data_IF_667585088660
#
_entry.id   IF_667585088660
#
_cell.length_a   1.000
_cell.length_b   1.000
_cell.length_c   1.000
_cell.angle_alpha   90.00
_cell.angle_beta   90.00
_cell.angle_gamma   90.00
#
_symmetry.space_group_name_H-M   'P 1'
#
loop_
_entity.id
_entity.type
_entity.pdbx_description
1 polymer ?
#
# COMPACT_ATOMS: atom_id res chain seq x y z
N UNK A 1 -40.23 -20.73 -16.00
CA UNK A 1 -40.01 -19.16 -16.09
C UNK A 1 -40.68 -18.53 -14.79
N UNK A 2 -42.28 -19.23 -14.63
CA UNK A 2 -42.92 -18.30 -12.97
C UNK A 2 -42.69 -17.98 -12.18
N UNK A 3 -41.57 -19.45 -11.44
CA UNK A 3 -41.40 -19.20 -10.33
C UNK A 3 -40.26 -18.29 -10.03
N UNK A 4 -39.08 -17.91 -10.88
CA UNK A 4 -37.85 -16.94 -11.29
C UNK A 4 -38.75 -15.50 -10.89
N UNK A 5 -39.72 -15.09 -11.81
CA UNK A 5 -40.82 -14.11 -11.97
C UNK A 5 -41.21 -13.77 -10.38
N UNK A 6 -41.63 -14.80 -9.77
CA UNK A 6 -42.23 -14.44 -8.11
C UNK A 6 -41.44 -14.04 -7.38
N UNK A 7 -40.24 -14.78 -7.74
CA UNK A 7 -39.02 -14.43 -6.57
C UNK A 7 -38.20 -12.80 -7.01
N UNK A 8 -38.17 -13.05 -8.14
CA UNK A 8 -37.69 -11.04 -8.29
C UNK A 8 -39.10 -10.55 -7.55
N UNK A 9 -40.37 -10.34 -7.70
CA UNK A 9 -40.81 -9.82 -7.29
C UNK A 9 -41.15 -9.48 -5.59
N UNK A 10 -40.39 -10.83 -5.11
CA UNK A 10 -40.36 -10.97 -3.72
C UNK A 10 -39.06 -10.25 -2.81
N UNK A 11 -38.21 -9.82 -3.77
CA UNK A 11 -36.86 -9.26 -3.55
C UNK A 11 -37.07 -7.90 -2.92
N UNK A 12 -37.73 -6.80 -3.64
CA UNK A 12 -37.81 -5.81 -2.59
C UNK A 12 -38.41 -5.50 -1.44
N UNK A 13 -39.36 -6.56 -1.08
CA UNK A 13 -39.89 -6.58 0.15
C UNK A 13 -39.04 -7.33 1.25
N UNK A 14 -38.27 -8.24 0.56
CA UNK A 14 -36.89 -9.06 1.85
C UNK A 14 -36.08 -7.64 1.65
N UNK A 15 -36.03 -6.47 1.29
CA UNK A 15 -35.12 -5.33 1.54
C UNK A 15 -33.64 -5.68 0.73
N UNK A 16 -34.55 -6.46 -0.41
CA UNK A 16 -32.84 -6.67 -1.20
C UNK A 16 -33.17 -6.11 -2.70
N UNK A 17 -31.72 -5.47 -3.20
CA UNK A 17 -31.74 -4.51 -4.27
C UNK A 17 -31.14 -5.01 -4.94
N UNK A 18 -31.64 -5.26 -6.41
CA UNK A 18 -31.12 -5.82 -7.35
C UNK A 18 -31.42 -5.21 -8.49
N UNK A 19 -30.35 -5.54 -9.89
CA UNK A 19 -29.90 -4.82 -10.84
C UNK A 19 -29.85 -5.82 -12.10
N UNK A 20 -30.52 -5.12 -13.24
CA UNK A 20 -30.32 -5.98 -14.31
C UNK A 20 -29.16 -5.49 -15.19
N UNK A 21 -28.19 -6.38 -15.64
CA UNK A 21 -27.80 -6.02 -17.11
C UNK A 21 -28.01 -7.03 -18.25
N UNK A 22 -27.54 -6.25 -19.13
CA UNK A 22 -28.05 -7.28 -20.59
C UNK A 22 -26.71 -7.84 -20.76
N UNK A 23 -25.61 -7.31 -20.69
CA UNK A 23 -23.98 -7.64 -21.20
C UNK A 23 -22.76 -8.26 -20.32
N UNK A 24 -21.85 -8.86 -20.19
CA UNK A 24 -21.04 -8.84 -19.15
C UNK A 24 -20.26 -7.95 -18.62
N UNK A 25 -20.05 -7.12 -19.42
CA UNK A 25 -19.25 -5.31 -19.14
C UNK A 25 -20.35 -4.65 -19.07
N UNK A 26 -21.52 -4.18 -18.33
CA UNK A 26 -22.59 -3.69 -18.32
C UNK A 26 -22.29 -4.84 -16.23
N UNK A 27 -22.59 -5.78 -16.59
CA UNK A 27 -21.84 -6.87 -15.09
C UNK A 27 -21.05 -6.09 -14.07
N UNK A 28 -19.97 -5.97 -15.00
CA UNK A 28 -18.70 -6.07 -15.03
C UNK A 28 -18.72 -4.53 -13.73
N UNK A 29 -19.34 -3.37 -14.66
CA UNK A 29 -19.35 -2.09 -14.26
C UNK A 29 -19.93 -1.86 -13.30
N UNK A 30 -21.49 -2.54 -13.03
CA UNK A 30 -22.18 -2.57 -12.07
C UNK A 30 -21.68 -3.13 -10.38
N UNK A 31 -21.21 -4.31 -10.91
CA UNK A 31 -20.79 -4.79 -9.36
C UNK A 31 -19.09 -4.52 -8.97
N UNK A 32 -18.03 -3.68 -10.04
CA UNK A 32 -17.20 -2.76 -9.39
C UNK A 32 -17.67 -1.79 -9.29
N UNK A 33 -18.78 -0.69 -9.14
CA UNK A 33 -19.49 0.16 -8.94
C UNK A 33 -19.81 -0.17 -7.47
N UNK A 34 -20.46 -1.06 -7.40
CA UNK A 34 -21.75 -1.37 -5.74
C UNK A 34 -20.51 -1.80 -4.87
N UNK A 35 -19.42 -2.83 -5.48
CA UNK A 35 -18.14 -3.36 -4.44
C UNK A 35 -17.59 -2.19 -3.54
N UNK A 36 -17.27 -0.77 -4.66
CA UNK A 36 -16.53 -0.18 -4.43
C UNK A 36 -17.08 0.99 -3.36
N UNK A 37 -18.62 1.22 -3.56
CA UNK A 37 -19.27 2.21 -2.78
C UNK A 37 -19.53 1.46 -1.54
N UNK A 38 -19.67 0.50 -1.04
CA UNK A 38 -19.87 -0.45 -0.42
C UNK A 38 -18.26 -0.66 0.66
N UNK A 39 -17.54 -0.89 -0.43
CA UNK A 39 -16.24 -0.46 0.85
C UNK A 39 -16.00 0.73 1.31
N UNK A 40 -16.33 1.84 0.57
CA UNK A 40 -16.21 3.12 0.74
C UNK A 40 -17.13 3.54 2.27
N UNK A 41 -18.80 3.06 2.02
CA UNK A 41 -19.42 3.22 2.89
C UNK A 41 -18.85 2.23 4.50
N UNK A 42 -18.64 1.38 4.56
CA UNK A 42 -17.57 0.61 5.59
C UNK A 42 -16.76 0.99 5.80
N UNK A 43 -15.62 1.47 5.27
CA UNK A 43 -14.78 1.82 5.53
C UNK A 43 -14.78 3.49 6.62
N UNK A 44 -15.66 4.51 6.23
CA UNK A 44 -16.09 5.25 6.88
C UNK A 44 -16.74 4.74 8.04
N UNK A 45 -17.56 3.68 8.03
CA UNK A 45 -18.20 3.49 9.44
C UNK A 45 -17.08 3.09 10.68
N UNK A 46 -15.96 2.32 9.88
CA UNK A 46 -15.36 1.90 11.09
C UNK A 46 -14.16 3.07 11.29
N UNK A 47 -13.67 3.84 10.84
CA UNK A 47 -13.43 5.23 11.05
C UNK A 47 -13.40 5.63 12.26
N UNK A 48 -15.43 5.95 12.36
CA UNK A 48 -15.78 6.79 13.52
C UNK A 48 -16.07 5.59 14.23
N UNK A 49 -15.96 4.34 13.79
CA UNK A 49 -16.15 3.10 15.22
C UNK A 49 -14.22 3.70 16.03
N UNK A 50 -13.75 3.42 15.24
CA UNK A 50 -12.00 3.76 15.39
C UNK A 50 -11.58 5.10 16.24
N UNK A 51 -12.14 5.85 16.10
CA UNK A 51 -11.78 7.31 16.59
C UNK A 51 -12.75 7.66 18.14
N UNK A 52 -14.18 6.40 17.83
CA UNK A 52 -14.88 6.66 19.07
C UNK A 52 -13.96 5.97 19.71
N UNK A 53 -13.25 4.64 19.84
CA UNK A 53 -12.64 4.10 20.65
C UNK A 53 -11.27 4.35 21.19
N UNK A 54 -10.70 5.42 20.11
CA UNK A 54 -9.32 5.87 20.42
C UNK A 54 -9.42 7.28 21.87
N UNK A 55 -10.80 7.76 21.50
CA UNK A 55 -11.66 8.81 22.16
C UNK A 55 -11.58 8.30 23.50
N UNK A 56 -12.42 7.11 23.78
CA UNK A 56 -12.56 6.22 24.73
C UNK A 56 -11.52 5.85 26.08
N UNK A 57 -11.03 5.20 24.87
CA UNK A 57 -9.42 4.95 25.59
C UNK A 57 -8.17 6.14 26.05
N UNK A 58 -8.15 7.37 25.49
CA UNK A 58 -7.85 8.30 26.11
C UNK A 58 -8.40 9.44 27.09
N UNK A 59 -9.53 8.99 27.25
CA UNK A 59 -10.49 9.39 28.51
C UNK A 59 -10.29 8.46 29.69
N UNK A 60 -10.41 7.30 29.86
CA UNK A 60 -9.52 6.12 30.75
C UNK A 60 -8.20 6.16 30.95
N UNK A 61 -7.19 6.55 30.22
CA UNK A 61 -6.38 6.33 30.32
C UNK A 61 -5.46 7.87 31.37
N UNK A 62 -6.58 8.69 31.47
CA UNK A 62 -6.04 10.34 32.13
C UNK A 62 -6.50 9.77 33.92
N UNK A 63 -6.93 8.66 34.37
CA UNK A 63 -6.95 8.21 35.26
C UNK A 63 -6.69 7.16 36.23
N UNK A 64 -5.45 6.46 35.81
CA UNK A 64 -4.60 5.31 35.89
C UNK A 64 -3.11 5.62 36.02
N UNK A 65 -2.41 5.41 37.15
CA UNK A 65 -1.18 5.73 36.79
C UNK A 65 -0.29 4.48 36.09
N UNK A 66 0.69 4.61 35.91
CA UNK A 66 1.41 3.60 34.37
C UNK A 66 1.82 1.83 35.44
N UNK A 67 0.94 1.41 35.39
CA UNK A 67 1.19 -0.09 36.08
C UNK A 67 1.70 -0.77 34.91
N UNK A 68 2.83 -0.99 34.29
CA UNK A 68 3.04 -2.17 33.27
C UNK A 68 2.38 -3.37 33.12
N UNK A 69 1.00 -3.32 32.44
CA UNK A 69 0.47 -4.77 32.28
C UNK A 69 0.49 -4.73 30.27
N UNK A 70 1.51 -5.51 30.22
CA UNK A 70 1.57 -5.87 28.74
C UNK A 70 0.24 -6.67 28.54
N UNK A 71 -0.88 -5.94 27.70
CA UNK A 71 -1.55 -6.69 27.03
C UNK A 71 -1.34 -7.76 25.96
N UNK A 72 -1.46 -8.33 26.68
CA UNK A 72 -1.37 -9.96 26.11
C UNK A 72 -2.67 -10.57 25.61
N UNK A 73 -3.51 -9.58 25.00
CA UNK A 73 -4.67 -9.86 24.61
C UNK A 73 -4.23 -10.89 23.17
N UNK A 74 -4.73 -11.87 23.42
CA UNK A 74 -4.62 -13.34 22.81
C UNK A 74 -4.78 -13.02 21.71
N UNK A 75 -3.90 -13.22 20.64
CA UNK A 75 -3.71 -13.36 19.22
C UNK A 75 -4.48 -14.75 18.49
N UNK A 76 -4.54 -15.42 19.57
CA UNK A 76 -4.94 -16.77 19.09
C UNK A 76 -6.82 -17.40 19.02
N UNK A 77 -7.48 -16.37 19.43
CA UNK A 77 -8.70 -16.95 19.15
C UNK A 77 -9.14 -15.75 17.77
N UNK A 78 -8.20 -15.45 16.95
CA UNK A 78 -8.73 -15.09 15.72
C UNK A 78 -9.19 -16.24 14.22
N UNK A 79 -10.30 -16.03 14.04
CA UNK A 79 -10.47 -17.32 12.94
C UNK A 79 -10.15 -16.78 11.36
N UNK A 80 -10.12 -18.17 10.83
CA UNK A 80 -9.76 -17.62 9.27
C UNK A 80 -10.19 -16.42 8.25
N UNK A 81 -11.46 -15.97 8.42
CA UNK A 81 -12.54 -15.12 8.40
C UNK A 81 -11.37 -13.76 8.60
N UNK A 82 -11.44 -13.39 10.22
CA UNK A 82 -11.03 -12.64 10.98
C UNK A 82 -9.63 -12.33 10.18
N UNK A 83 -8.78 -12.85 10.04
CA UNK A 83 -7.46 -12.95 9.32
C UNK A 83 -7.39 -12.63 8.07
N UNK A 84 -8.00 -13.03 7.10
CA UNK A 84 -8.44 -12.65 5.82
C UNK A 84 -8.71 -11.20 5.83
N UNK A 85 -9.73 -10.70 7.04
CA UNK A 85 -10.37 -9.06 7.01
C UNK A 85 -8.78 -8.59 7.24
N UNK A 86 -7.90 -8.64 8.26
CA UNK A 86 -7.26 -7.98 8.51
C UNK A 86 -5.95 -8.11 6.96
N UNK A 87 -5.78 -9.45 6.60
CA UNK A 87 -5.11 -9.28 5.10
C UNK A 87 -5.38 -8.07 4.19
N UNK A 88 -6.53 -8.32 3.75
CA UNK A 88 -7.65 -7.68 2.86
C UNK A 88 -7.17 -6.05 3.35
N UNK A 89 -7.33 -5.75 4.83
CA UNK A 89 -7.42 -4.26 5.11
C UNK A 89 -6.11 -3.85 4.90
N UNK A 90 -4.32 -4.67 5.41
CA UNK A 90 -3.42 -4.14 5.17
C UNK A 90 -3.01 -3.96 3.10
N UNK A 91 -3.38 -4.98 2.94
CA UNK A 91 -3.35 -4.65 1.26
C UNK A 91 -4.13 -3.46 0.97
N UNK A 92 -4.89 -3.29 1.44
CA UNK A 92 -5.50 -2.32 0.39
C UNK A 92 -4.78 -1.02 0.76
N UNK A 93 -4.32 -1.07 2.07
CA UNK A 93 -3.79 0.35 3.00
C UNK A 93 -1.83 0.28 1.80
N UNK A 94 -1.52 -0.63 1.96
CA UNK A 94 -0.16 -0.82 0.83
C UNK A 94 -0.64 -0.59 -0.50
N UNK A 95 -2.02 -0.72 -1.00
CA UNK A 95 -2.02 -0.31 -2.75
C UNK A 95 -2.35 1.45 -2.65
N UNK A 96 -3.03 1.55 -1.64
CA UNK A 96 -3.07 3.41 -1.29
C UNK A 96 -1.72 3.50 -0.96
N UNK A 97 -0.57 3.72 -0.33
CA UNK A 97 0.31 4.02 -0.48
C UNK A 97 0.96 4.29 -1.59
N UNK A 98 1.35 3.14 -1.80
CA UNK A 98 1.84 2.86 -3.71
C UNK A 98 1.31 4.08 -4.38
N UNK A 99 -0.16 3.99 -4.35
CA UNK A 99 -0.51 4.99 -5.00
C UNK A 99 -0.27 6.66 -5.18
N UNK A 100 0.06 6.51 -3.30
CA UNK A 100 0.23 8.36 -3.07
C UNK A 100 1.92 7.84 -3.42
N UNK A 101 2.47 7.76 -3.17
CA UNK A 101 4.03 7.59 -3.76
C UNK A 101 4.48 7.74 -5.43
N UNK A 102 3.35 6.93 -5.77
CA UNK A 102 3.35 7.13 -7.58
C UNK A 102 2.78 8.39 -8.23
N UNK A 103 1.81 9.29 -7.59
CA UNK A 103 1.52 10.53 -7.93
C UNK A 103 2.94 11.13 -7.78
N UNK A 104 3.54 11.44 -6.21
CA UNK A 104 4.53 11.95 -5.95
C UNK A 104 5.94 12.36 -6.81
N UNK A 105 6.17 10.56 -7.13
CA UNK A 105 6.87 10.45 -7.90
C UNK A 105 6.87 11.31 -9.46
N UNK A 106 5.38 11.08 -9.70
CA UNK A 106 5.05 11.69 -11.40
C UNK A 106 5.32 13.06 -11.14
N UNK A 107 5.01 13.86 -10.11
CA UNK A 107 5.05 15.60 -9.64
C UNK A 107 6.59 15.86 -9.71
N UNK A 108 7.26 14.57 -9.26
CA UNK A 108 8.76 14.96 -9.08
C UNK A 108 9.62 15.01 -10.85
N UNK A 109 8.75 13.84 -11.62
CA UNK A 109 9.18 13.86 -12.73
C UNK A 109 9.14 14.98 -13.70
N UNK A 110 7.71 15.47 -13.46
CA UNK A 110 7.62 16.52 -14.46
C UNK A 110 7.78 17.72 -14.18
N UNK A 111 8.36 18.23 -12.66
CA UNK A 111 9.12 19.82 -12.69
C UNK A 111 10.81 19.18 -12.88
N UNK A 112 11.28 17.89 -12.82
CA UNK A 112 12.67 17.93 -13.58
C UNK A 112 12.36 17.72 -14.89
N UNK A 113 11.48 17.59 -15.74
CA UNK A 113 11.54 17.14 -17.30
C UNK A 113 11.60 18.88 -17.34
N UNK A 114 10.61 20.18 -17.11
CA UNK A 114 10.64 21.22 -17.00
C UNK A 114 11.79 21.20 -16.47
N UNK A 115 12.31 21.50 -15.74
CA UNK A 115 13.70 22.16 -14.98
C UNK A 115 14.91 21.73 -16.07
N UNK A 116 14.42 20.87 -17.16
CA UNK A 116 15.78 20.18 -17.75
C UNK A 116 15.70 20.96 -19.36
N UNK A 117 14.17 21.43 -19.78
CA UNK A 117 13.89 22.14 -20.70
C UNK A 117 14.22 23.19 -20.72
N UNK A 118 13.89 24.34 -19.56
CA UNK A 118 14.40 25.39 -19.08
C UNK A 118 15.67 25.52 -19.22
N UNK A 119 16.60 24.78 -18.86
CA UNK A 119 18.00 24.93 -18.73
C UNK A 119 18.36 24.73 -20.43
N UNK A 120 17.98 23.65 -20.73
CA UNK A 120 18.21 23.42 -22.40
C UNK A 120 17.88 25.23 -22.68
N UNK A 121 16.90 25.41 -22.88
CA UNK A 121 16.26 26.70 -23.73
C UNK A 121 17.46 28.21 -22.94
N UNK A 122 17.77 28.01 -21.92
CA UNK A 122 18.88 28.93 -21.44
C UNK A 122 19.49 28.78 -22.03
N UNK A 123 20.51 27.49 -22.43
CA UNK A 123 21.74 27.29 -22.67
C UNK A 123 21.77 27.51 -24.57
N UNK A 124 20.48 27.11 -24.70
CA UNK A 124 20.31 28.17 -26.50
C UNK A 124 20.69 29.30 -26.36
N UNK A 125 20.17 30.12 -25.47
CA UNK A 125 20.28 31.73 -25.63
C UNK A 125 21.10 32.01 -25.26
N UNK A 126 22.47 31.39 -24.95
CA UNK A 126 24.00 31.38 -24.05
C UNK A 126 24.06 32.71 -23.96
N UNK A 127 24.05 34.23 -24.40
CA UNK A 127 24.37 35.36 -24.16
C UNK A 127 23.77 36.28 -23.60
N UNK A 128 22.46 35.63 -23.12
CA UNK A 128 21.45 36.70 -22.47
C UNK A 128 21.33 35.19 -20.56
N UNK A 129 21.57 34.24 -20.93
CA UNK A 129 21.25 33.51 -19.66
C UNK A 129 21.84 34.24 -18.40
N UNK A 130 21.04 34.58 -17.55
CA UNK A 130 21.91 34.99 -16.17
C UNK A 130 22.32 33.93 -15.55
N UNK A 131 22.73 33.64 -14.69
CA UNK A 131 23.57 32.62 -13.47
C UNK A 131 22.49 32.56 -12.57
N UNK A 132 21.77 33.47 -12.29
CA UNK A 132 20.72 33.56 -11.00
C UNK A 132 19.58 32.60 -11.96
N UNK A 133 19.15 32.51 -13.00
CA UNK A 133 18.16 32.19 -14.05
C UNK A 133 18.50 30.41 -13.33
N UNK A 134 19.16 30.62 -13.93
CA UNK A 134 20.01 28.77 -13.91
C UNK A 134 20.45 28.47 -12.62
N UNK A 135 20.53 28.97 -11.66
CA UNK A 135 20.24 28.63 -10.22
C UNK A 135 19.02 28.51 -9.69
N UNK A 136 18.08 29.58 -10.04
CA UNK A 136 16.65 28.86 -9.78
C UNK A 136 15.62 28.30 -9.97
N UNK A 137 16.23 28.10 -11.60
CA UNK A 137 15.38 26.67 -12.22
C UNK A 137 15.99 25.39 -11.39
N UNK A 138 17.01 25.45 -11.10
CA UNK A 138 18.21 24.46 -10.27
C UNK A 138 17.23 24.13 -8.76
N UNK A 139 17.22 25.22 -8.07
CA UNK A 139 16.60 25.50 -6.73
C UNK A 139 14.97 24.85 -6.85
N UNK A 140 14.49 25.05 -8.15
CA UNK A 140 12.76 24.73 -8.13
C UNK A 140 12.97 23.02 -8.11
N UNK A 141 13.55 22.18 -9.07
CA UNK A 141 14.20 20.42 -9.01
C UNK A 141 14.63 20.49 -7.47
N UNK A 142 15.48 21.27 -6.93
CA UNK A 142 15.51 20.99 -5.46
C UNK A 142 14.23 20.95 -4.13
N UNK A 143 13.65 21.45 -4.52
CA UNK A 143 12.57 22.20 -3.49
C UNK A 143 11.09 20.67 -4.05
N UNK A 144 11.36 20.51 -5.47
CA UNK A 144 10.49 19.23 -6.09
C UNK A 144 11.12 18.15 -5.23
N UNK A 145 12.69 17.92 -5.13
CA UNK A 145 13.52 16.20 -4.46
C UNK A 145 13.39 16.23 -2.91
N UNK A 146 12.66 17.64 -2.23
CA UNK A 146 12.43 17.57 -0.91
C UNK A 146 11.28 17.31 -1.02
N UNK A 147 9.99 17.54 -1.67
CA UNK A 147 8.38 17.54 -1.11
C UNK A 147 8.20 16.15 -1.56
N UNK A 148 9.18 15.17 -2.31
CA UNK A 148 9.30 13.45 -2.87
C UNK A 148 9.85 12.89 -1.71
N UNK A 149 10.44 13.62 -1.31
CA UNK A 149 11.38 13.23 0.08
C UNK A 149 10.37 13.13 1.38
N UNK A 150 9.86 13.97 1.31
CA UNK A 150 9.18 14.33 2.98
C UNK A 150 7.65 13.37 2.69
N UNK A 151 7.27 13.01 1.17
CA UNK A 151 6.12 12.01 1.15
C UNK A 151 6.38 10.87 1.25
N UNK A 152 8.11 10.32 0.93
CA UNK A 152 8.16 8.69 0.85
C UNK A 152 8.47 8.36 2.48
N UNK A 153 9.20 9.74 3.95
CA UNK A 153 9.22 10.02 4.58
C UNK A 153 8.13 9.49 5.65
N UNK A 154 6.45 9.94 5.28
CA UNK A 154 5.72 10.33 5.86
C UNK A 154 4.67 8.83 5.57
N UNK A 155 5.34 8.43 4.68
CA UNK A 155 4.31 6.72 4.01
C UNK A 155 5.22 5.86 4.38
N UNK A 156 6.43 5.62 4.93
CA UNK A 156 7.38 4.77 5.30
C UNK A 156 6.75 3.65 6.37
N UNK A 157 6.35 4.77 7.89
CA UNK A 157 5.53 4.01 9.01
C UNK A 157 4.76 2.97 8.42
N UNK A 158 3.70 4.14 7.70
CA UNK A 158 2.34 3.55 7.30
C UNK A 158 2.85 1.90 6.57
N UNK A 159 3.64 2.01 5.94
CA UNK A 159 4.03 0.97 4.78
C UNK A 159 4.21 -0.33 5.37
N UNK A 160 5.49 0.17 6.68
CA UNK A 160 5.74 -1.26 7.48
C UNK A 160 4.81 -1.33 8.67
N UNK A 161 3.94 -0.78 9.34
CA UNK A 161 2.57 -1.17 9.49
C UNK A 161 1.62 -2.19 8.75
N UNK A 162 1.56 -1.55 7.89
CA UNK A 162 0.35 -2.05 6.47
C UNK A 162 1.25 -3.79 6.67
N UNK A 163 2.63 -4.07 6.42
CA UNK A 163 3.58 -5.24 5.70
C UNK A 163 3.42 -6.26 6.83
N UNK A 164 3.78 -5.76 8.21
CA UNK A 164 4.04 -6.67 9.26
C UNK A 164 2.77 -7.50 9.13
N UNK A 165 1.78 -6.33 9.81
CA UNK A 165 0.07 -6.79 9.42
C UNK A 165 -0.08 -7.98 8.99
N UNK A 166 -0.49 -7.46 7.34
CA UNK A 166 -0.54 -7.99 6.88
C UNK A 166 0.23 -9.56 6.14
N UNK A 167 1.03 -9.51 6.25
CA UNK A 167 2.12 -10.71 6.52
C UNK A 167 1.81 -11.76 7.36
N UNK A 168 1.68 -11.55 9.25
CA UNK A 168 1.42 -12.12 9.70
C UNK A 168 -0.01 -12.73 9.60
N UNK A 169 -0.77 -11.81 9.40
CA UNK A 169 -2.48 -12.07 9.38
C UNK A 169 -2.57 -13.15 7.65
N UNK A 170 -1.90 -13.11 6.48
CA UNK A 170 -1.40 -14.10 5.60
C UNK A 170 -1.46 -15.35 5.94
N UNK A 171 0.31 -15.49 6.55
CA UNK A 171 0.49 -16.44 7.12
C UNK A 171 -0.12 -17.09 7.84
N UNK A 172 -1.12 -17.13 9.11
CA UNK A 172 -1.83 -17.44 10.01
C UNK A 172 -3.29 -17.81 9.19
N UNK A 173 -3.73 -16.88 8.31
CA UNK A 173 -4.76 -17.63 7.63
C UNK A 173 -4.52 -19.17 6.65
N UNK A 174 -3.43 -18.97 6.34
CA UNK A 174 -3.13 -20.03 4.98
C UNK A 174 -2.56 -21.00 5.82
N UNK A 175 -2.29 -20.89 7.35
CA UNK A 175 -1.77 -22.08 8.00
C UNK A 175 -3.05 -22.73 8.63
N UNK A 176 -4.17 -22.11 9.28
CA UNK A 176 -5.47 -22.33 9.83
C UNK A 176 -6.22 -23.37 8.31
N UNK A 177 -6.24 -22.59 7.06
CA UNK A 177 -7.07 -23.18 5.91
C UNK A 177 -6.56 -24.48 5.49
N UNK A 178 -5.04 -24.34 5.48
CA UNK A 178 -4.48 -25.68 5.54
C UNK A 178 -5.13 -26.88 6.09
N UNK A 179 -5.55 -27.31 7.13
CA UNK A 179 -5.89 -28.17 8.08
C UNK A 179 -7.59 -28.25 6.88
N UNK A 180 -8.34 -27.75 6.89
CA UNK A 180 -9.55 -27.50 6.39
C UNK A 180 -9.23 -27.83 4.74
N UNK A 181 -8.67 -27.00 4.37
CA UNK A 181 -9.15 -26.61 2.87
C UNK A 181 -7.40 -26.42 2.52
N UNK A 182 -6.97 -27.77 1.65
CA UNK A 182 -5.46 -27.72 1.03
C UNK A 182 -5.56 -26.91 -0.17
N UNK A 183 -6.46 -27.28 -0.95
CA UNK A 183 -6.82 -26.53 -2.44
C UNK A 183 -6.02 -24.87 -1.99
N UNK A 184 -7.33 -24.21 -1.09
CA UNK A 184 -7.14 -22.61 -1.02
C UNK A 184 -6.60 -22.42 -0.26
N UNK A 185 -5.15 -23.50 0.57
CA UNK A 185 -3.74 -23.13 1.08
C UNK A 185 -3.37 -23.11 -0.51
N UNK A 186 -2.87 -23.53 -1.37
CA UNK A 186 -2.15 -23.71 -2.19
C UNK A 186 -2.50 -22.14 -3.47
N UNK A 187 -3.83 -22.21 -3.67
CA UNK A 187 -4.09 -20.68 -3.55
C UNK A 187 -3.02 -19.49 -3.53
N UNK A 188 -3.59 -19.79 -2.05
CA UNK A 188 -3.15 -18.04 -0.99
C UNK A 188 -1.62 -18.26 -1.06
N UNK A 189 -0.85 -19.82 -1.08
CA UNK A 189 0.21 -19.70 -1.53
C UNK A 189 0.90 -19.33 -2.81
N UNK A 190 0.07 -19.09 -3.91
CA UNK A 190 0.15 -19.00 -5.57
C UNK A 190 0.22 -17.44 -5.60
N UNK A 191 -0.61 -16.71 -4.62
CA UNK A 191 -0.87 -15.22 -4.62
C UNK A 191 -0.03 -14.88 -4.07
N UNK A 192 0.95 -15.28 -3.05
CA UNK A 192 1.62 -15.00 -2.17
C UNK A 192 3.60 -14.77 -3.24
N UNK A 193 3.56 -15.74 -3.36
CA UNK A 193 4.59 -15.90 -4.86
C UNK A 193 4.48 -14.75 -5.76
N UNK A 194 3.16 -14.41 -6.09
CA UNK A 194 2.80 -12.82 -7.48
C UNK A 194 3.53 -11.63 -6.22
N UNK A 195 2.75 -11.54 -5.51
CA UNK A 195 3.19 -10.24 -4.14
C UNK A 195 4.69 -10.37 -4.12
N UNK A 196 5.39 -11.43 -3.66
CA UNK A 196 6.89 -11.80 -3.91
C UNK A 196 7.53 -11.04 -4.83
N UNK A 197 7.33 -11.12 -6.24
CA UNK A 197 7.79 -11.03 -7.26
C UNK A 197 7.34 -9.39 -7.37
N UNK A 198 6.06 -8.98 -6.99
CA UNK A 198 5.93 -7.30 -7.08
C UNK A 198 6.18 -6.25 -6.32
N UNK A 199 6.78 -6.68 -5.07
CA UNK A 199 8.20 -6.47 -3.91
C UNK A 199 9.42 -6.19 -4.61
N UNK A 200 9.95 -7.27 -5.44
CA UNK A 200 10.85 -7.66 -6.00
C UNK A 200 11.12 -6.64 -6.99
N UNK A 201 10.10 -6.27 -8.32
CA UNK A 201 10.53 -5.20 -9.17
C UNK A 201 10.18 -3.98 -8.54
N UNK A 202 9.21 -3.23 -7.36
CA UNK A 202 9.28 -2.12 -7.00
C UNK A 202 10.47 -1.87 -6.07
N UNK A 203 11.11 -2.96 -5.53
CA UNK A 203 12.49 -2.58 -4.83
C UNK A 203 13.54 -2.63 -5.83
N UNK A 204 13.41 -3.19 -7.17
CA UNK A 204 14.50 -2.70 -8.14
C UNK A 204 14.00 -1.20 -8.71
N UNK A 205 13.31 -1.02 -9.08
CA UNK A 205 12.68 0.82 -9.75
C UNK A 205 13.06 1.53 -8.45
N UNK A 206 12.94 1.09 -7.63
CA UNK A 206 13.30 2.16 -6.39
C UNK A 206 14.94 2.30 -6.58
N UNK A 207 15.74 1.12 -6.77
CA UNK A 207 16.81 1.29 -6.64
C UNK A 207 17.77 1.88 -8.10
N UNK A 208 16.70 1.87 -9.09
CA UNK A 208 17.11 2.28 -10.39
C UNK A 208 17.00 4.15 -9.85
N UNK A 209 16.03 4.39 -9.41
CA UNK A 209 16.08 5.94 -9.24
C UNK A 209 17.00 6.31 -8.17
N UNK A 210 17.11 5.60 -7.39
CA UNK A 210 18.00 5.78 -6.23
C UNK A 210 19.68 6.46 -6.42
N UNK A 211 19.84 5.14 -7.83
CA UNK A 211 21.21 5.40 -8.48
C UNK A 211 20.95 6.53 -9.49
N UNK A 212 20.20 6.61 -10.12
CA UNK A 212 19.60 8.16 -11.38
C UNK A 212 19.99 9.57 -10.23
N UNK A 213 19.08 9.32 -9.38
CA UNK A 213 19.61 10.41 -8.44
C UNK A 213 20.94 10.64 -8.08
N UNK A 214 21.69 9.80 -7.18
CA UNK A 214 23.04 9.81 -6.80
C UNK A 214 23.69 10.11 -8.32
N UNK A 215 23.63 9.74 -9.54
CA UNK A 215 23.89 10.36 -10.41
C UNK A 215 24.10 11.60 -10.74
N UNK A 216 23.22 12.52 -10.39
CA UNK A 216 22.97 13.84 -10.39
C UNK A 216 24.34 14.79 -10.18
N UNK A 217 24.61 15.81 -11.21
CA UNK A 217 25.68 16.29 -11.12
C UNK A 217 26.02 17.26 -9.82
N UNK A 218 27.38 18.00 -8.96
CA UNK A 218 26.88 19.09 -7.88
C UNK A 218 26.73 19.85 -8.32
N UNK A 219 25.89 20.53 -8.84
CA UNK A 219 25.22 22.12 -9.24
C UNK A 219 24.86 23.23 -8.07
N UNK A 220 24.47 22.67 -7.58
CA UNK A 220 24.21 24.20 -6.12
C UNK A 220 24.37 23.77 -4.60
N UNK A 221 24.37 24.27 -3.85
CA UNK A 221 24.36 23.64 -2.43
C UNK A 221 23.12 22.98 -2.19
N UNK A 222 21.84 23.75 -2.94
CA UNK A 222 20.67 23.73 -2.35
C UNK A 222 20.05 22.27 -3.07
N UNK A 223 20.58 22.09 -4.22
CA UNK A 223 20.60 20.18 -5.19
C UNK A 223 21.24 19.41 -4.61
N UNK A 224 21.93 19.81 -4.23
CA UNK A 224 23.58 18.56 -3.12
C UNK A 224 22.86 18.45 -2.01
N UNK A 225 22.03 18.59 -1.31
CA UNK A 225 21.20 18.83 0.41
C UNK A 225 19.84 17.97 -0.30
N UNK A 226 18.72 18.21 -1.20
CA UNK A 226 18.09 17.71 -1.76
C UNK A 226 18.32 16.01 -1.93
N UNK A 227 19.84 16.17 -2.87
CA UNK A 227 20.26 14.89 -3.54
C UNK A 227 20.50 13.68 -2.60
N UNK A 228 20.76 14.37 -1.50
CA UNK A 228 21.56 13.66 -0.31
C UNK A 228 20.10 12.93 0.68
N UNK A 229 19.49 13.74 0.57
CA UNK A 229 18.15 13.55 1.33
C UNK A 229 17.35 12.55 0.78
N UNK A 230 17.47 12.90 -0.38
CA UNK A 230 16.28 11.39 -1.47
C UNK A 230 17.04 10.28 -1.73
N UNK A 231 18.41 10.56 -1.71
CA UNK A 231 19.06 8.90 -1.54
C UNK A 231 18.50 8.43 -0.59
N UNK A 232 19.02 9.03 0.79
CA UNK A 232 18.92 8.52 1.87
C UNK A 232 17.28 8.14 1.85
N UNK A 233 16.10 8.84 1.91
CA UNK A 233 14.78 8.20 1.77
C UNK A 233 14.66 7.24 1.18
N UNK A 234 15.05 7.02 -0.52
CA UNK A 234 14.94 5.84 -1.34
C UNK A 234 16.08 4.53 -0.76
N UNK A 235 17.11 4.94 0.47
CA UNK A 235 17.42 4.14 0.88
C UNK A 235 16.69 3.27 1.97
N UNK A 236 15.72 3.69 2.92
CA UNK A 236 15.19 3.53 3.62
C UNK A 236 13.65 2.57 3.06
N UNK A 237 13.85 3.19 1.81
CA UNK A 237 11.94 2.63 1.11
C UNK A 237 13.02 1.13 0.55
N UNK A 238 14.12 1.33 0.16
CA UNK A 238 14.68 0.05 -0.22
C UNK A 238 14.85 -0.78 0.62
N UNK A 239 14.45 -0.34 1.71
CA UNK A 239 14.95 -1.55 2.90
C UNK A 239 13.81 -1.95 3.60
N UNK A 240 12.62 -1.43 3.27
CA UNK A 240 11.31 -1.93 4.05
C UNK A 240 10.34 -3.08 2.79
N UNK A 241 11.18 -3.04 1.51
CA UNK A 241 10.93 -4.13 0.57
C UNK A 241 11.29 -5.07 0.63
N UNK A 242 12.87 -4.96 1.28
CA UNK A 242 13.62 -6.34 1.16
C UNK A 242 13.16 -6.81 2.95
N UNK A 243 12.60 -6.12 3.82
CA UNK A 243 12.07 -6.74 4.72
C UNK A 243 10.86 -7.24 4.55
N UNK A 244 9.73 -6.81 3.70
CA UNK A 244 8.62 -7.45 3.26
C UNK A 244 8.92 -8.69 2.26
N UNK A 245 10.16 -8.72 1.63
CA UNK A 245 10.29 -9.76 0.73
C UNK A 245 10.90 -11.07 1.56
N UNK A 246 11.57 -10.41 2.32
CA UNK A 246 12.00 -11.45 4.15
C UNK A 246 10.60 -12.31 4.48
N UNK A 247 9.65 -11.37 4.92
CA UNK A 247 8.40 -11.66 5.84
C UNK A 247 7.95 -12.43 5.19
N UNK A 248 7.81 -12.25 3.91
CA UNK A 248 6.78 -13.31 3.11
C UNK A 248 7.48 -14.37 2.30
N UNK A 249 9.37 -13.89 1.87
CA UNK A 249 9.53 -15.69 2.25
C UNK A 249 9.37 -16.58 3.13
N UNK A 250 9.78 -15.91 4.46
CA UNK A 250 9.69 -17.13 5.61
C UNK A 250 8.21 -17.37 5.65
N UNK A 251 7.42 -16.55 5.78
CA UNK A 251 5.80 -17.30 5.66
C UNK A 251 5.37 -18.51 4.73
N UNK A 252 5.96 -17.77 3.65
CA UNK A 252 5.72 -19.41 2.09
C UNK A 252 6.34 -20.70 2.62
N UNK A 253 7.70 -20.95 3.73
CA UNK A 253 8.33 -21.62 4.27
C UNK A 253 6.91 -22.57 4.84
N UNK A 254 6.36 -21.42 5.80
CA UNK A 254 5.30 -22.07 7.24
C UNK A 254 4.53 -22.48 6.18
N UNK A 255 3.85 -22.15 5.22
CA UNK A 255 2.64 -22.50 4.32
C UNK A 255 3.09 -23.70 3.91
N UNK A 256 4.08 -24.02 3.58
CA UNK A 256 4.79 -24.94 2.42
C UNK A 256 4.68 -26.52 3.43
N UNK A 257 5.09 -26.21 4.92
CA UNK A 257 5.33 -26.68 5.56
C UNK A 257 3.81 -27.38 6.08
N UNK A 258 2.69 -26.94 6.89
CA UNK A 258 1.06 -27.05 7.00
C UNK A 258 0.89 -27.69 5.48
N UNK A 259 1.01 -27.57 4.46
CA UNK A 259 0.63 -28.69 3.45
C UNK A 259 1.21 -29.79 3.20
N UNK A 260 2.88 -29.78 3.71
CA UNK A 260 3.04 -31.42 3.57
C UNK A 260 2.59 -32.22 4.71
N UNK A 261 2.26 -31.98 6.19
CA UNK A 261 1.57 -32.58 6.88
C UNK A 261 0.42 -32.58 7.02
N UNK A 262 -0.45 -31.81 6.21
CA UNK A 262 -1.78 -32.46 5.99
C UNK A 262 -1.94 -33.82 5.46
N UNK A 263 -2.97 -34.84 5.75
CA UNK A 263 -2.57 -36.11 5.73
C UNK A 263 -3.98 -36.15 4.62
N UNK A 264 -3.44 -36.52 3.10
CA UNK A 264 -4.29 -36.61 2.34
C UNK A 264 -5.19 -37.97 2.45
N UNK A 265 -6.85 -37.31 2.58
CA UNK A 265 -7.75 -37.79 2.01
C UNK A 265 -8.43 -38.37 1.33
#
# INVERSE_FOLDING_TARGET
MAKVQDFRRSLPALGAIFWEFTDADQFEKLVSLHITKHVQAWRQRRDEVRVRERSEHQSLAASVPPTAVAQEQSDDDSGYIDLLEVFMECSSEMSEIALRLTVAQQELTDHSQKGRQELEDLQARAQEASTTQVRNTIGRVADAMLRFTGRVDAELPLFRAAVDGGMNALVRAATLVAEFNPEQARSTKAAAFKLLATLAEARQSTEELKASTAGLPRMTKELNVAKRKQVAALDRLVSEFENAERLLAEGLVVIAGSLKDSPLQ
#
